data_IF_516652967696
#
_entry.id   IF_516652967696
#
_cell.length_a   1.000
_cell.length_b   1.000
_cell.length_c   1.000
_cell.angle_alpha   90.00
_cell.angle_beta   90.00
_cell.angle_gamma   90.00
#
_symmetry.space_group_name_H-M   'P 1'
#
loop_
_entity.id
_entity.type
_entity.pdbx_description
1 polymer ?
#
# COMPACT_ATOMS: atom_id res chain seq x y z
N UNK A 1 -24.40 0.69 -31.59
CA UNK A 1 -23.73 0.61 -30.15
C UNK A 1 -22.60 0.39 -30.25
N UNK A 2 -21.88 1.48 -29.13
CA UNK A 2 -20.73 1.30 -28.50
C UNK A 2 -20.59 0.34 -28.09
N UNK A 3 -19.77 -0.61 -28.18
CA UNK A 3 -19.90 -1.67 -27.01
C UNK A 3 -19.03 -1.28 -25.43
N UNK A 4 -20.38 -1.35 -24.40
CA UNK A 4 -19.84 -0.79 -23.27
C UNK A 4 -18.23 -1.54 -22.64
N UNK A 5 -17.26 -0.37 -22.81
CA UNK A 5 -15.88 -1.04 -22.21
C UNK A 5 -15.79 -0.35 -21.04
N UNK A 6 -15.86 -1.25 -20.15
CA UNK A 6 -15.92 -1.07 -18.96
C UNK A 6 -14.17 -0.60 -18.41
N UNK A 7 -13.78 0.40 -17.70
CA UNK A 7 -12.67 0.86 -17.56
C UNK A 7 -12.12 0.14 -16.81
N UNK A 8 -10.84 -0.88 -17.35
CA UNK A 8 -10.09 -1.59 -16.76
C UNK A 8 -9.19 -0.85 -15.41
N UNK A 9 -9.28 -1.55 -13.86
CA UNK A 9 -8.65 -0.78 -13.27
C UNK A 9 -7.12 -1.21 -13.53
N UNK A 10 -6.12 -0.17 -13.58
CA UNK A 10 -4.61 -0.37 -13.84
C UNK A 10 -4.09 0.11 -12.22
N UNK A 11 -3.32 -1.03 -11.80
CA UNK A 11 -2.64 -0.70 -10.54
C UNK A 11 -1.05 -1.34 -10.50
N UNK A 12 -0.08 -0.50 -9.85
CA UNK A 12 1.06 -0.93 -9.41
C UNK A 12 1.29 -1.33 -8.13
N UNK A 13 1.71 -2.63 -8.29
CA UNK A 13 2.18 -3.14 -6.92
C UNK A 13 3.16 -3.59 -6.38
N UNK A 14 4.33 -2.88 -5.37
CA UNK A 14 5.11 -2.63 -4.95
C UNK A 14 5.31 -4.43 -4.33
N UNK A 15 5.96 -5.65 -4.59
CA UNK A 15 6.06 -6.59 -3.93
C UNK A 15 7.47 -7.34 -3.95
N UNK A 16 8.38 -7.67 -2.93
CA UNK A 16 9.68 -7.99 -3.03
C UNK A 16 10.31 -7.60 -4.05
N UNK A 17 10.36 -6.21 -3.98
CA UNK A 17 11.26 -5.09 -4.53
C UNK A 17 11.70 -4.72 -6.18
N UNK A 18 10.11 -5.50 -6.58
CA UNK A 18 9.51 -5.66 -7.52
C UNK A 18 7.81 -4.47 -7.94
N UNK A 19 8.42 -3.98 -8.66
CA UNK A 19 6.49 -3.07 -9.16
C UNK A 19 6.01 -4.27 -10.31
N UNK A 20 5.10 -4.40 -9.45
CA UNK A 20 4.07 -5.45 -10.63
C UNK A 20 2.89 -4.48 -11.29
N UNK A 21 2.73 -4.97 -12.78
CA UNK A 21 1.45 -3.71 -13.22
C UNK A 21 0.41 -4.95 -13.23
N UNK A 22 -0.52 -4.32 -12.27
CA UNK A 22 -1.98 -5.40 -12.26
C UNK A 22 -3.37 -5.11 -13.10
N UNK A 23 -3.82 -5.33 -13.83
CA UNK A 23 -4.94 -5.11 -14.41
C UNK A 23 -6.24 -6.17 -13.82
N UNK A 24 -6.81 -5.19 -13.53
CA UNK A 24 -8.28 -5.30 -13.08
C UNK A 24 -9.28 -6.31 -14.62
N UNK A 25 -9.40 -7.16 -14.17
CA UNK A 25 -10.30 -8.23 -15.48
C UNK A 25 -10.83 -9.08 -14.59
N UNK A 26 -12.07 -9.91 -15.23
CA UNK A 26 -12.52 -11.00 -14.52
C UNK A 26 -12.07 -12.05 -14.10
N UNK A 27 -11.23 -12.49 -14.65
CA UNK A 27 -10.07 -13.16 -14.80
C UNK A 27 -9.34 -13.66 -13.36
N UNK A 28 -9.30 -12.28 -13.58
CA UNK A 28 -8.64 -12.00 -12.04
C UNK A 28 -9.60 -12.43 -10.97
N UNK A 29 -10.89 -11.83 -10.95
CA UNK A 29 -11.44 -12.17 -9.87
C UNK A 29 -11.75 -13.67 -9.07
N UNK A 30 -12.06 -14.04 -10.56
CA UNK A 30 -12.18 -15.81 -10.30
C UNK A 30 -10.95 -16.60 -9.78
N UNK A 31 -9.82 -15.50 -10.66
CA UNK A 31 -8.67 -16.32 -10.03
C UNK A 31 -8.57 -16.31 -8.75
N UNK A 32 -8.50 -15.21 -8.13
CA UNK A 32 -8.87 -14.97 -6.15
C UNK A 32 -9.92 -15.74 -5.75
N UNK A 33 -10.75 -15.71 -6.29
CA UNK A 33 -12.59 -16.37 -5.35
C UNK A 33 -12.12 -17.98 -5.78
N UNK A 34 -11.31 -18.44 -6.88
CA UNK A 34 -10.92 -19.67 -6.91
C UNK A 34 -9.75 -20.17 -5.83
N UNK A 35 -8.96 -19.55 -5.84
CA UNK A 35 -7.66 -19.65 -4.28
C UNK A 35 -8.38 -19.55 -3.24
N UNK A 36 -8.91 -18.66 -3.33
CA UNK A 36 -9.35 -18.41 -1.15
C UNK A 36 -10.46 -19.03 -0.78
N UNK A 37 -11.23 -19.50 -1.97
CA UNK A 37 -12.49 -20.33 -2.00
C UNK A 37 -13.67 -19.37 -1.15
N UNK A 38 -13.69 -18.36 -1.49
CA UNK A 38 -14.42 -17.20 -0.88
C UNK A 38 -14.98 -16.02 -2.03
N UNK A 39 -15.92 -15.58 -1.68
CA UNK A 39 -16.24 -14.23 -2.46
C UNK A 39 -14.73 -13.12 -2.57
N UNK A 40 -14.95 -12.22 -3.42
CA UNK A 40 -13.79 -11.45 -3.52
C UNK A 40 -13.60 -10.78 -2.77
N UNK A 41 -14.92 -9.75 -2.40
CA UNK A 41 -14.87 -8.85 -1.25
C UNK A 41 -14.93 -9.41 -0.07
N UNK A 42 -14.88 -10.79 0.23
CA UNK A 42 -14.98 -11.02 1.87
C UNK A 42 -13.39 -11.23 2.07
N UNK A 43 -12.44 -12.04 0.64
CA UNK A 43 -10.81 -11.92 0.42
C UNK A 43 -10.23 -10.65 0.85
N UNK A 44 -10.83 -9.51 0.04
CA UNK A 44 -10.42 -8.26 0.13
C UNK A 44 -10.11 -8.07 1.74
N UNK A 45 -11.47 -8.02 2.38
CA UNK A 45 -11.69 -7.51 3.80
C UNK A 45 -10.85 -8.59 4.65
N UNK A 46 -10.53 -9.63 4.51
CA UNK A 46 -9.61 -10.95 5.42
C UNK A 46 -7.92 -10.08 5.21
N UNK A 47 -7.67 -9.72 3.63
CA UNK A 47 -6.37 -9.72 3.40
C UNK A 47 -5.96 -8.30 4.39
N UNK A 48 -6.50 -7.36 4.84
CA UNK A 48 -6.24 -6.52 5.89
C UNK A 48 -6.22 -6.72 7.40
N UNK A 49 -7.42 -7.85 7.86
CA UNK A 49 -7.56 -8.35 9.11
C UNK A 49 -6.89 -9.40 9.19
N UNK A 50 -5.67 -9.92 8.89
CA UNK A 50 -4.83 -10.30 9.05
C UNK A 50 -4.74 -11.82 8.75
N UNK A 51 -5.26 -12.01 7.30
CA UNK A 51 -4.83 -13.25 6.51
C UNK A 51 -3.88 -13.92 6.84
N UNK A 52 -3.84 -15.37 7.48
CA UNK A 52 -2.93 -16.28 6.92
C UNK A 52 -1.46 -16.08 6.57
N UNK A 53 -0.39 -16.38 6.15
CA UNK A 53 0.68 -16.00 5.27
C UNK A 53 0.51 -17.01 4.26
N UNK A 54 0.21 -17.90 4.15
CA UNK A 54 -0.08 -18.99 3.28
C UNK A 54 -1.12 -18.62 2.31
N UNK A 55 -2.19 -18.71 3.16
CA UNK A 55 -3.84 -17.86 2.47
C UNK A 55 -2.87 -16.08 1.40
N UNK A 56 -2.69 -15.40 2.29
CA UNK A 56 -1.89 -14.17 1.44
C UNK A 56 -1.05 -14.67 0.32
N UNK A 57 -0.22 -15.76 0.06
CA UNK A 57 0.78 -16.04 -1.09
C UNK A 57 -0.09 -16.69 -1.46
N UNK A 58 -1.44 -17.16 -1.38
CA UNK A 58 -2.29 -18.02 -2.93
C UNK A 58 -2.50 -16.58 -3.35
N UNK A 59 -3.61 -15.63 -2.36
CA UNK A 59 -3.57 -14.47 -3.08
C UNK A 59 -2.96 -13.76 -3.96
N UNK A 60 -1.86 -13.81 -3.90
CA UNK A 60 -0.65 -12.73 -4.47
C UNK A 60 -0.25 -13.50 -5.54
N UNK A 61 -0.24 -14.74 -5.85
CA UNK A 61 0.05 -16.23 -6.61
C UNK A 61 -0.96 -15.58 -7.78
N UNK A 62 -2.21 -16.32 -7.14
CA UNK A 62 -3.62 -15.98 -8.15
C UNK A 62 -3.56 -14.09 -8.87
N UNK A 63 -3.48 -13.06 -8.01
CA UNK A 63 -3.66 -11.68 -8.68
C UNK A 63 -2.51 -11.61 -9.92
N UNK A 64 -1.06 -11.99 -9.60
CA UNK A 64 0.04 -11.42 -10.14
C UNK A 64 -0.23 -12.61 -11.64
N UNK A 65 -0.60 -13.69 -11.37
CA UNK A 65 -0.56 -15.55 -12.68
C UNK A 65 -1.55 -14.71 -13.33
N UNK A 66 -3.22 -14.05 -12.54
CA UNK A 66 -4.02 -13.34 -13.67
C UNK A 66 -3.59 -11.86 -14.55
N UNK A 67 -2.95 -11.93 -14.10
CA UNK A 67 -2.09 -10.19 -14.87
C UNK A 67 -1.25 -10.53 -15.08
N UNK A 68 -0.47 -11.84 -15.42
CA UNK A 68 0.49 -12.04 -16.10
C UNK A 68 2.02 -12.36 -16.12
N UNK A 69 1.86 -12.46 -14.78
CA UNK A 69 3.13 -12.53 -13.81
C UNK A 69 3.27 -14.08 -13.13
N UNK A 70 4.19 -14.85 -13.80
CA UNK A 70 3.66 -16.17 -13.43
C UNK A 70 5.23 -16.11 -12.12
N UNK A 71 4.05 -15.94 -10.60
CA UNK A 71 4.62 -16.61 -9.36
C UNK A 71 3.82 -17.72 -8.93
N UNK A 72 4.75 -18.59 -8.73
CA UNK A 72 3.87 -20.02 -7.66
C UNK A 72 3.70 -19.08 -6.31
N UNK A 73 2.88 -19.83 -5.54
CA UNK A 73 2.19 -19.65 -3.87
C UNK A 73 3.63 -19.87 -3.03
N UNK A 74 4.16 -20.29 -3.90
CA UNK A 74 5.44 -20.82 -2.58
C UNK A 74 6.52 -19.67 -2.79
N UNK A 75 6.78 -19.40 -3.96
CA UNK A 75 7.80 -17.88 -4.12
C UNK A 75 7.02 -16.79 -3.75
N UNK A 76 5.79 -16.66 -3.74
CA UNK A 76 5.31 -15.52 -3.27
C UNK A 76 5.43 -15.55 -1.32
N UNK A 77 5.14 -16.97 -0.95
CA UNK A 77 5.31 -16.88 0.36
C UNK A 77 6.60 -17.40 0.98
N UNK A 78 7.86 -17.46 0.12
CA UNK A 78 9.16 -16.60 0.53
C UNK A 78 9.57 -15.60 0.61
N UNK A 79 9.04 -14.97 -0.79
CA UNK A 79 9.36 -13.54 -0.67
C UNK A 79 8.62 -12.89 0.51
N UNK A 80 7.31 -13.13 1.04
CA UNK A 80 6.96 -12.69 1.84
C UNK A 80 7.45 -12.73 3.50
N UNK A 81 8.42 -14.15 3.55
CA UNK A 81 8.84 -14.43 4.61
C UNK A 81 10.47 -13.72 4.60
N UNK A 82 11.02 -13.56 4.10
CA UNK A 82 12.37 -13.18 3.46
C UNK A 82 12.68 -11.46 3.08
N UNK A 83 11.67 -11.18 2.63
CA UNK A 83 11.89 -9.74 1.92
C UNK A 83 11.11 -8.97 2.02
N UNK A 84 9.52 -9.00 2.33
CA UNK A 84 8.46 -8.47 3.26
C UNK A 84 8.77 -8.18 5.06
N UNK A 85 8.63 -9.34 5.29
CA UNK A 85 8.92 -9.84 6.89
C UNK A 85 7.03 -9.50 7.60
N UNK A 86 6.85 -10.70 8.46
CA UNK A 86 5.50 -11.24 8.40
C UNK A 86 4.69 -10.19 9.65
N UNK A 87 5.50 -9.21 10.35
CA UNK A 87 5.00 -8.45 11.20
C UNK A 87 5.10 -7.07 10.93
N UNK A 88 5.62 -6.85 10.25
CA UNK A 88 6.93 -5.54 9.47
C UNK A 88 5.66 -4.64 9.04
N UNK A 89 5.97 -3.75 9.02
CA UNK A 89 5.14 -2.14 8.35
C UNK A 89 5.23 -2.39 6.54
N UNK A 90 5.69 -3.20 5.90
CA UNK A 90 5.85 -3.73 4.61
C UNK A 90 4.69 -4.64 4.49
N UNK A 91 4.63 -5.80 5.11
CA UNK A 91 3.59 -6.89 4.88
C UNK A 91 2.43 -5.57 5.12
N UNK A 92 1.73 -4.59 5.99
CA UNK A 92 0.76 -3.94 5.88
C UNK A 92 0.59 -3.38 4.86
N UNK A 93 1.51 -2.19 4.52
CA UNK A 93 1.23 -1.44 2.83
C UNK A 93 0.90 -2.69 2.31
N UNK A 94 1.52 -3.86 1.75
CA UNK A 94 1.56 -4.87 1.03
C UNK A 94 -0.19 -5.14 0.84
N UNK A 95 -0.44 -5.74 2.18
CA UNK A 95 -2.16 -5.74 2.25
C UNK A 95 -2.77 -4.60 2.14
N UNK A 96 -2.64 -3.53 2.04
CA UNK A 96 -3.72 -2.42 2.09
C UNK A 96 -3.38 -2.33 0.13
N UNK A 97 -2.45 -2.19 -0.26
CA UNK A 97 -2.33 -2.27 -1.68
C UNK A 97 -3.00 -2.86 -2.07
N UNK A 98 -3.15 -4.28 -2.26
CA UNK A 98 -3.76 -5.80 -2.49
C UNK A 98 -5.38 -5.18 -1.88
N UNK A 99 -5.96 -4.83 -0.87
CA UNK A 99 -6.80 -4.40 -0.63
C UNK A 99 -7.60 -3.38 -1.42
N UNK A 100 -6.56 -2.21 -1.28
CA UNK A 100 -6.68 -1.06 -2.56
C UNK A 100 -7.32 -1.73 -4.19
N UNK A 101 -6.30 -2.30 -4.52
CA UNK A 101 -6.62 -2.63 -5.99
C UNK A 101 -7.97 -4.10 -6.29
N UNK A 102 -8.34 -4.37 -5.51
CA UNK A 102 -9.57 -5.21 -5.67
C UNK A 102 -11.20 -4.22 -4.95
N UNK A 103 -10.94 -3.95 -4.30
CA UNK A 103 -11.71 -2.78 -3.60
C UNK A 103 -11.89 -1.56 -5.25
N UNK A 104 -10.82 -1.30 -6.02
CA UNK A 104 -11.35 -0.77 -7.47
C UNK A 104 -11.98 -1.32 -8.01
N UNK A 105 -11.33 -2.85 -8.08
CA UNK A 105 -11.80 -4.00 -9.06
C UNK A 105 -13.26 -4.16 -9.08
N UNK A 106 -14.19 -4.13 -7.52
CA UNK A 106 -15.63 -4.40 -7.14
C UNK A 106 -16.09 -3.11 -7.17
N UNK A 107 -15.49 -2.36 -7.52
CA UNK A 107 -16.92 -0.94 -7.70
C UNK A 107 -17.05 -0.68 -8.71
N UNK A 108 -18.82 -0.20 -9.09
CA UNK A 108 -19.30 -0.05 -9.78
C UNK A 108 -18.30 0.81 -11.18
N UNK A 109 -18.39 0.38 -12.42
CA UNK A 109 -17.77 1.14 -13.06
C UNK A 109 -17.87 2.71 -13.37
N UNK A 110 -19.07 3.51 -12.56
CA UNK A 110 -19.12 4.52 -12.72
C UNK A 110 -18.75 5.10 -11.66
N UNK A 111 -18.11 4.34 -10.89
CA UNK A 111 -17.36 4.38 -9.01
C UNK A 111 -16.25 4.38 -8.68
N UNK A 112 -15.51 3.67 -10.13
CA UNK A 112 -14.19 3.50 -10.20
C UNK A 112 -13.27 4.47 -10.20
N UNK A 113 -12.97 5.34 -10.61
CA UNK A 113 -12.23 6.88 -10.60
C UNK A 113 -12.44 6.90 -8.97
N UNK A 114 -13.58 7.09 -8.61
CA UNK A 114 -13.75 7.85 -7.49
C UNK A 114 -12.85 7.24 -6.11
N UNK A 115 -13.31 5.80 -6.41
CA UNK A 115 -12.90 4.71 -5.40
C UNK A 115 -11.30 4.96 -5.53
N UNK A 116 -10.52 4.33 -6.96
CA UNK A 116 -9.39 4.64 -7.24
C UNK A 116 -8.50 6.20 -6.14
N UNK A 117 -9.22 7.20 -6.61
CA UNK A 117 -8.59 8.50 -6.08
C UNK A 117 -8.87 7.96 -4.15
N UNK A 118 -10.02 7.73 -3.65
CA UNK A 118 -10.27 7.61 -2.51
C UNK A 118 -8.93 6.60 -2.09
N UNK A 119 -8.62 5.24 -2.37
CA UNK A 119 -7.79 4.29 -2.07
C UNK A 119 -6.20 5.00 -2.56
N UNK A 120 -5.91 5.52 -3.45
CA UNK A 120 -4.86 6.51 -3.85
C UNK A 120 -4.20 7.54 -2.56
N UNK A 121 -5.29 8.32 -2.31
CA UNK A 121 -5.07 8.76 -0.77
C UNK A 121 -4.68 8.28 0.91
N UNK A 122 -5.73 7.03 0.50
CA UNK A 122 -5.25 6.07 1.87
C UNK A 122 -4.37 5.29 2.04
N UNK A 123 -3.46 5.37 0.96
CA UNK A 123 -1.73 4.65 0.57
C UNK A 123 -1.35 5.78 0.46
N UNK A 124 -1.31 6.87 0.32
CA UNK A 124 -0.88 8.07 0.70
C UNK A 124 -0.42 8.39 2.19
N UNK A 125 -0.99 7.81 2.33
CA UNK A 125 -1.62 8.81 4.27
C UNK A 125 -0.70 7.51 5.12
N UNK A 126 -0.46 6.26 4.61
CA UNK A 126 -0.70 5.26 5.04
C UNK A 126 1.39 5.28 4.84
N UNK A 127 2.14 5.60 3.48
CA UNK A 127 3.51 5.70 3.47
C UNK A 127 3.87 7.29 3.58
N UNK A 128 3.34 8.09 3.68
CA UNK A 128 3.68 9.74 4.22
C UNK A 128 3.69 9.65 5.84
N UNK A 129 2.97 8.54 6.52
CA UNK A 129 3.21 8.57 7.99
C UNK A 129 4.44 7.05 8.65
N UNK A 130 4.87 6.73 7.37
CA UNK A 130 5.97 5.89 7.66
C UNK A 130 7.25 6.40 7.60
N UNK A 131 7.49 7.75 6.53
CA UNK A 131 8.35 8.70 6.63
C UNK A 131 7.89 9.50 7.83
N UNK A 132 8.02 9.70 8.92
CA UNK A 132 8.48 10.17 9.77
C UNK A 132 9.63 11.09 9.66
N UNK A 133 9.38 13.24 9.31
CA UNK A 133 10.56 13.65 9.35
C UNK A 133 11.31 13.67 10.31
N UNK A 134 12.59 13.62 10.02
CA UNK A 134 13.89 14.69 10.38
C UNK A 134 13.01 16.22 10.44
N UNK A 135 12.97 16.90 11.39
CA UNK A 135 12.41 17.91 11.63
C UNK A 135 14.27 18.62 11.04
N UNK A 136 14.04 19.28 10.06
CA UNK A 136 15.04 20.05 9.31
C UNK A 136 14.76 20.76 8.74
N UNK A 137 14.90 22.28 8.52
CA UNK A 137 14.21 23.51 7.23
C UNK A 137 12.93 23.60 7.03
N UNK A 138 12.17 24.84 7.60
CA UNK A 138 11.96 25.99 7.28
C UNK A 138 11.16 26.43 8.45
N UNK A 139 11.46 27.37 8.98
CA UNK A 139 11.23 28.31 9.61
C UNK A 139 12.15 29.65 9.67
N UNK A 140 11.80 30.61 8.50
CA UNK A 140 12.42 31.78 7.92
C UNK A 140 12.17 32.48 9.19
N UNK A 141 13.14 33.38 9.74
CA UNK A 141 13.74 34.10 10.81
C UNK A 141 12.28 35.15 10.53
N UNK A 142 12.41 35.83 11.48
CA UNK A 142 12.35 37.51 11.37
C UNK A 142 13.44 38.11 12.24
N UNK A 143 14.03 39.00 12.26
CA UNK A 143 15.04 39.88 12.64
C UNK A 143 14.86 41.15 13.52
N UNK A 144 16.30 40.74 14.86
CA UNK A 144 16.49 41.74 15.26
C UNK A 144 16.36 41.77 16.65
N UNK A 145 16.93 41.86 17.74
CA UNK A 145 17.92 42.50 18.73
C UNK A 145 18.28 41.84 19.23
N UNK A 146 19.45 42.03 19.44
CA UNK A 146 21.01 41.73 20.80
C UNK A 146 20.75 43.23 21.13
N UNK A 147 21.67 43.13 22.56
CA UNK A 147 23.06 43.09 22.73
C UNK A 147 22.84 42.80 24.43
N UNK A 148 24.84 42.92 25.11
CA UNK A 148 25.38 41.58 25.02
C UNK A 148 25.55 40.90 26.22
N UNK A 149 26.50 40.08 26.06
CA UNK A 149 27.52 39.28 27.03
C UNK A 149 28.15 40.42 27.78
N UNK A 150 28.84 40.38 29.22
CA UNK A 150 29.92 40.51 30.14
C UNK A 150 29.69 40.07 31.51
N UNK A 151 30.69 39.41 31.03
CA UNK A 151 30.77 38.53 32.75
C UNK A 151 31.78 39.78 33.56
N UNK A 152 31.75 39.38 35.12
CA UNK A 152 32.76 39.57 36.06
C UNK A 152 32.15 39.18 37.64
N UNK A 153 33.19 38.88 38.10
CA UNK A 153 32.88 38.29 39.63
C UNK A 153 32.98 39.21 41.16
N UNK A 154 32.30 38.76 42.30
CA UNK A 154 32.60 38.96 43.63
C UNK A 154 32.15 40.22 44.19
N UNK A 155 32.26 40.25 45.75
CA UNK A 155 31.89 39.44 46.57
C UNK A 155 30.99 39.61 47.80
N UNK A 156 30.89 38.89 48.66
CA UNK A 156 29.75 39.47 49.65
C UNK A 156 30.34 40.40 51.00
N UNK A 157 29.54 40.77 52.51
CA UNK A 157 29.76 40.78 53.17
C UNK A 157 29.75 39.35 54.63
#
# INVERSE_FOLDING_TARGET
MSAFVAARPRYTLPFAGKDYELLGTFGMIEAVEYATKAHIGVAAVQIVNGMPVNELAKVISAVLTACGHKVSADEAGASLMDVVGLEGEDNQVLRFHLYAFLSICLAPPSAREKKAHQMGELIGKLTGASRGKTTDASASAPSACSPPSSGVPTPGP
#
